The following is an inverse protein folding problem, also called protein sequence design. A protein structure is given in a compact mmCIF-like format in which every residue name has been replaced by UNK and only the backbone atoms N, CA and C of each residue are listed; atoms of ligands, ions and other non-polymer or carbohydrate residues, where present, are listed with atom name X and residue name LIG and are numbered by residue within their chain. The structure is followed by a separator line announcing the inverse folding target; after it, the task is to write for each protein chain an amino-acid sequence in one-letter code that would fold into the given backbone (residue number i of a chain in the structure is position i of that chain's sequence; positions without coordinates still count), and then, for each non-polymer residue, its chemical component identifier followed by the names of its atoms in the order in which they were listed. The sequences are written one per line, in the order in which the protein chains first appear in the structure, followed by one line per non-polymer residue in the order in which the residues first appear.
data_IF_931232586167
#
_entry.id   IF_931232586167
#
_cell.length_a   1.000
_cell.length_b   1.000
_cell.length_c   1.000
_cell.angle_alpha   90.00
_cell.angle_beta   90.00
_cell.angle_gamma   90.00
#
_symmetry.space_group_name_H-M   'P 1'
#
loop_
_entity.id
_entity.type
_entity.pdbx_description
1 polymer ?
#
# COMPACT_ATOMS: atom_id res chain seq x y z
N UNK A 1 -6.86 -1.84 -5.01
CA UNK A 1 -5.26 -1.89 -4.95
C UNK A 1 -4.50 -0.95 -4.37
N UNK A 2 -3.58 -0.84 -4.16
CA UNK A 2 -2.11 0.11 -3.83
C UNK A 2 -0.97 0.13 -4.21
N UNK A 3 -0.42 1.71 -3.91
CA UNK A 3 1.07 1.47 -4.33
C UNK A 3 1.84 2.45 -3.33
N UNK A 4 3.23 2.57 -3.00
CA UNK A 4 3.96 3.90 -2.30
C UNK A 4 5.18 3.86 -3.51
N UNK A 5 5.03 4.75 -3.94
CA UNK A 5 6.02 5.68 -4.28
C UNK A 5 7.14 6.62 -3.22
N UNK A 6 7.91 6.44 -3.96
CA UNK A 6 9.24 7.20 -3.58
C UNK A 6 9.01 8.91 -3.28
N UNK A 7 8.79 9.79 -2.48
CA UNK A 7 9.07 10.92 -2.38
C UNK A 7 7.69 11.79 -2.59
N UNK A 8 6.60 10.25 -3.05
CA UNK A 8 5.31 11.21 -3.33
C UNK A 8 3.97 10.24 -2.27
N UNK A 9 4.22 9.47 -2.51
CA UNK A 9 3.33 8.32 -1.03
C UNK A 9 3.96 8.12 0.00
N UNK A 10 3.04 8.29 0.95
CA UNK A 10 3.80 7.46 2.59
C UNK A 10 4.31 6.44 2.36
N UNK A 11 4.80 5.56 3.34
CA UNK A 11 5.40 4.73 3.49
C UNK A 11 4.43 3.13 3.21
N UNK A 12 4.58 2.18 2.81
CA UNK A 12 3.67 1.28 2.82
C UNK A 12 3.06 0.48 4.44
N UNK A 13 3.28 0.67 5.19
CA UNK A 13 3.06 0.65 6.37
C UNK A 13 2.25 1.90 6.38
N UNK A 14 2.07 2.81 6.65
CA UNK A 14 1.13 4.14 6.43
C UNK A 14 -0.17 3.98 5.64
N UNK A 15 -0.17 3.92 4.19
CA UNK A 15 -0.66 3.37 3.34
C UNK A 15 -1.51 2.62 4.00
N UNK A 16 -0.75 1.14 4.11
CA UNK A 16 -2.09 0.28 4.74
C UNK A 16 -2.54 0.61 6.00
N UNK A 17 -2.03 1.32 6.76
CA UNK A 17 -3.17 1.96 8.01
C UNK A 17 -4.21 2.90 7.15
N UNK A 18 -3.55 3.87 6.59
CA UNK A 18 -4.89 4.61 6.23
C UNK A 18 -5.85 3.88 5.24
N UNK A 19 -5.53 2.87 4.69
CA UNK A 19 -6.12 1.75 4.05
C UNK A 19 -7.57 1.33 5.03
N UNK A 20 -6.66 0.69 6.15
CA UNK A 20 -7.57 0.39 6.85
C UNK A 20 -8.71 1.10 8.29
N UNK A 21 -8.24 2.46 8.31
CA UNK A 21 -8.94 3.59 8.74
C UNK A 21 -9.88 3.24 8.09
N UNK A 22 -9.59 3.73 6.60
CA UNK A 22 -10.71 4.08 5.53
C UNK A 22 -12.25 3.21 5.74
N UNK A 23 -11.57 1.65 5.67
CA UNK A 23 -12.50 0.54 5.54
C UNK A 23 -13.10 0.77 7.12
N UNK A 24 -12.80 0.91 7.98
CA UNK A 24 -13.15 0.74 9.34
C UNK A 24 -14.55 1.31 9.26
N UNK A 25 -14.62 2.84 8.55
CA UNK A 25 -15.50 4.19 8.52
C UNK A 25 -17.04 3.27 7.74
N UNK A 26 -16.40 2.46 6.82
CA UNK A 26 -17.67 1.48 6.20
C UNK A 26 -18.60 0.95 6.88
N UNK A 27 -20.10 0.64 6.42
CA UNK A 27 -20.91 -0.15 6.71
C UNK A 27 -20.17 -1.60 6.86
N UNK A 28 -20.59 -2.80 7.89
CA UNK A 28 -20.30 -3.72 7.73
C UNK A 28 -20.34 -4.51 6.85
N UNK A 29 -19.08 -4.78 6.14
CA UNK A 29 -19.10 -5.98 4.84
C UNK A 29 -19.86 -6.91 4.83
N UNK A 30 -21.06 -7.39 3.89
CA UNK A 30 -21.95 -8.51 4.38
C UNK A 30 -21.05 -9.73 4.00
N UNK A 31 -19.58 -9.76 3.26
CA UNK A 31 -19.12 -10.97 3.27
C UNK A 31 -17.69 -11.28 3.70
N UNK A 32 -17.77 -10.75 5.21
CA UNK A 32 -16.62 -11.09 6.25
C UNK A 32 -16.28 -12.85 6.18
N UNK A 33 -15.45 -13.16 4.86
CA UNK A 33 -15.08 -14.21 5.44
C UNK A 33 -13.63 -14.49 5.39
N UNK A 34 -13.68 -14.36 7.15
CA UNK A 34 -12.52 -14.16 7.82
C UNK A 34 -11.56 -15.48 7.81
N UNK A 35 -11.83 -16.31 7.04
CA UNK A 35 -11.15 -17.50 6.98
C UNK A 35 -9.68 -17.35 6.00
N UNK A 36 -8.70 -18.23 6.93
CA UNK A 36 -7.35 -18.43 5.58
C UNK A 36 -8.28 -19.02 4.32
N UNK A 37 -6.76 -18.59 3.18
CA UNK A 37 -7.29 -18.70 1.97
C UNK A 37 -7.12 -20.42 2.18
N UNK A 38 -6.68 -20.85 3.16
CA UNK A 38 -6.26 -22.94 3.63
C UNK A 38 -7.46 -23.08 3.60
N UNK A 39 -8.78 -22.61 4.19
CA UNK A 39 -9.87 -23.39 4.78
C UNK A 39 -10.58 -23.43 3.17
N UNK A 40 -11.24 -25.07 3.53
CA UNK A 40 -11.94 -25.47 2.59
C UNK A 40 -13.19 -25.53 3.77
N UNK A 41 -13.56 -24.74 3.07
CA UNK A 41 -15.51 -24.46 3.76
C UNK A 41 -16.27 -25.92 3.04
N UNK A 42 -16.86 -26.20 3.60
CA UNK A 42 -17.62 -27.29 3.33
C UNK A 42 -18.83 -27.31 1.93
N UNK A 43 -18.08 -27.68 0.82
CA UNK A 43 -19.62 -27.52 -0.19
C UNK A 43 -19.05 -26.05 -1.44
N UNK A 44 -18.44 -25.06 -0.55
CA UNK A 44 -18.57 -23.93 -1.69
C UNK A 44 -17.07 -23.81 -2.22
N UNK A 45 -17.18 -23.64 -3.60
CA UNK A 45 -16.06 -23.37 -4.77
C UNK A 45 -16.05 -21.88 -5.20
N UNK A 46 -14.48 -21.27 -4.64
CA UNK A 46 -14.74 -19.78 -4.82
C UNK A 46 -14.36 -19.71 -6.10
N UNK A 47 -14.82 -19.02 -6.95
CA UNK A 47 -15.21 -19.56 -8.57
C UNK A 47 -14.74 -17.77 -8.92
N UNK A 48 -13.47 -17.06 -9.35
CA UNK A 48 -13.37 -16.13 -10.25
C UNK A 48 -13.32 -16.06 -11.79
N UNK A 49 -14.82 -15.13 -12.68
CA UNK A 49 -14.30 -15.41 -13.73
C UNK A 49 -13.37 -14.76 -14.48
N UNK A 50 -13.25 -15.24 -15.26
CA UNK A 50 -11.84 -15.00 -16.71
C UNK A 50 -11.91 -13.51 -17.29
N UNK A 51 -13.38 -12.71 -17.00
CA UNK A 51 -13.49 -11.29 -17.54
C UNK A 51 -12.85 -10.27 -16.33
N UNK A 52 -13.07 -10.96 -15.37
CA UNK A 52 -13.18 -10.02 -14.19
C UNK A 52 -11.80 -9.94 -13.76
N UNK A 53 -11.10 -11.46 -13.48
CA UNK A 53 -9.50 -11.24 -13.38
C UNK A 53 -8.83 -10.88 -14.39
N UNK A 54 -9.65 -10.93 -15.45
CA UNK A 54 -8.69 -9.82 -16.81
C UNK A 54 -8.92 -8.59 -16.78
N UNK A 55 -9.88 -7.82 -16.41
CA UNK A 55 -9.97 -6.62 -16.32
C UNK A 55 -9.42 -5.62 -15.19
N UNK A 56 -9.52 -6.70 -14.27
CA UNK A 56 -8.82 -6.08 -12.71
C UNK A 56 -6.89 -6.17 -13.03
N UNK A 57 -6.39 -7.34 -13.80
CA UNK A 57 -4.90 -7.30 -14.35
C UNK A 57 -4.49 -6.55 -14.49
N UNK A 58 -5.87 -6.37 -15.72
CA UNK A 58 -4.75 -4.48 -16.92
C UNK A 58 -4.76 -3.51 -15.81
N UNK A 59 -6.34 -3.53 -14.98
CA UNK A 59 -6.15 -2.05 -14.23
C UNK A 59 -5.03 -2.07 -13.32
N UNK A 60 -4.36 -2.84 -12.80
CA UNK A 60 -3.22 -3.26 -11.88
C UNK A 60 -2.26 -2.64 -13.07
N UNK A 61 -1.74 -3.55 -13.85
CA UNK A 61 -0.81 -3.56 -14.98
C UNK A 61 -0.56 -2.08 -14.91
N UNK A 62 -1.72 -1.49 -15.62
CA UNK A 62 -1.32 -0.10 -15.90
C UNK A 62 -1.28 0.74 -14.77
N UNK A 63 -1.61 0.74 -13.33
CA UNK A 63 -1.14 1.11 -11.84
C UNK A 63 0.21 1.36 -12.06
N UNK A 64 0.69 -0.06 -12.10
CA UNK A 64 1.99 -0.17 -11.73
C UNK A 64 2.98 -0.30 -13.02
N UNK A 65 2.48 0.41 -14.16
CA UNK A 65 3.49 1.18 -15.26
C UNK A 65 3.58 2.27 -15.11
N UNK A 66 2.34 3.03 -14.08
CA UNK A 66 2.27 4.37 -13.97
C UNK A 66 3.41 4.72 -12.87
N UNK A 67 3.39 3.70 -12.05
CA UNK A 67 4.25 3.88 -10.73
C UNK A 67 5.91 3.77 -11.49
N UNK A 68 6.49 2.51 -12.16
CA UNK A 68 7.65 2.22 -12.87
C UNK A 68 8.22 3.09 -13.61
N UNK A 69 7.04 4.32 -14.52
CA UNK A 69 7.85 4.87 -15.64
C UNK A 69 8.43 6.02 -14.84
N UNK A 70 7.80 6.48 -13.96
CA UNK A 70 8.33 7.51 -12.90
C UNK A 70 8.80 8.96 -13.43
N UNK A 71 7.07 9.38 -13.52
CA UNK A 71 7.01 10.85 -14.11
C UNK A 71 6.62 11.97 -12.98
N UNK A 72 7.23 12.99 -12.58
CA UNK A 72 6.73 14.02 -11.67
C UNK A 72 5.42 14.24 -10.97
N UNK A 73 4.51 13.68 -12.04
CA UNK A 73 2.98 13.33 -11.07
C UNK A 73 2.45 11.93 -12.04
N UNK A 74 2.22 11.23 -10.97
CA UNK A 74 1.86 10.10 -11.07
C UNK A 74 -0.25 10.43 -12.05
N UNK A 75 0.01 9.34 -13.06
CA UNK A 75 -1.56 9.55 -13.83
C UNK A 75 -2.67 8.98 -12.51
N UNK A 76 -2.25 8.36 -12.23
CA UNK A 76 -3.13 7.87 -10.95
C UNK A 76 -3.07 8.76 -9.67
N UNK A 77 -3.96 9.62 -9.33
CA UNK A 77 -3.56 10.63 -8.11
C UNK A 77 -3.96 10.40 -6.85
N UNK A 78 -4.31 8.66 -6.61
CA UNK A 78 -4.26 8.52 -5.19
C UNK A 78 -3.26 7.45 -5.35
N UNK A 79 -2.59 7.15 -4.35
CA UNK A 79 -2.17 5.80 -4.14
C UNK A 79 -3.26 4.64 -3.63
N UNK A 80 -4.02 4.66 -3.30
CA UNK A 80 -4.89 3.53 -3.10
C UNK A 80 -6.46 3.56 -3.85
N UNK A 81 -7.23 2.57 -4.25
CA UNK A 81 -8.26 2.35 -5.13
C UNK A 81 -9.19 1.52 -4.46
N UNK A 82 -10.42 1.54 -4.01
CA UNK A 82 -11.44 0.15 -4.39
C UNK A 82 -12.10 0.33 -4.98
N UNK A 83 -12.59 -1.12 -5.92
CA UNK A 83 -12.99 -1.52 -7.01
C UNK A 83 -14.04 -2.45 -7.17
N UNK A 84 -15.65 -2.00 -7.96
CA UNK A 84 -16.38 -2.80 -7.52
C UNK A 84 -16.77 -3.74 -8.82
N UNK A 85 -16.63 -4.77 -9.17
CA UNK A 85 -17.25 -5.40 -10.17
C UNK A 85 -18.94 -5.48 -10.43
N UNK A 86 -19.36 -4.78 -9.03
CA UNK A 86 -21.00 -5.96 -9.09
C UNK A 86 -21.85 -4.73 -8.26
N UNK A 87 -23.21 -4.35 -8.26
CA UNK A 87 -23.63 -3.53 -7.05
C UNK A 87 -23.50 -5.05 -5.97
N UNK A 88 -22.43 -4.25 -4.70
CA UNK A 88 -22.58 -5.31 -3.52
C UNK A 88 -21.92 -4.44 -2.50
N UNK A 89 -21.72 -4.35 -1.19
CA UNK A 89 -21.18 -3.74 0.03
C UNK A 89 -21.73 -1.86 -0.45
N UNK A 90 -20.86 -1.63 -0.49
CA UNK A 90 -20.14 0.03 -0.58
C UNK A 90 -20.40 0.32 -2.24
N UNK A 91 -20.61 -0.54 -3.18
CA UNK A 91 -20.82 -0.39 -4.31
C UNK A 91 -21.57 -0.12 -5.30
N UNK A 92 -22.27 0.65 -6.36
CA UNK A 92 -23.63 0.74 -6.73
C UNK A 92 -23.66 0.10 -7.76
N UNK A 93 -22.85 0.27 -8.73
CA UNK A 93 -22.87 -0.60 -9.81
C UNK A 93 -21.07 -0.98 -10.65
N UNK A 94 -21.27 -2.16 -11.24
CA UNK A 94 -19.73 -2.54 -12.20
C UNK A 94 -18.74 -1.60 -12.32
N UNK A 95 -17.42 -1.85 -11.94
CA UNK A 95 -16.38 -0.48 -12.37
C UNK A 95 -16.63 0.71 -11.23
N UNK A 96 -17.65 0.97 -10.51
CA UNK A 96 -17.26 1.74 -9.30
C UNK A 96 -16.29 1.68 -8.65
N UNK A 97 -16.04 3.09 -8.58
CA UNK A 97 -14.15 2.96 -7.81
C UNK A 97 -14.01 4.35 -7.02
N UNK A 98 -13.54 4.24 -5.83
CA UNK A 98 -13.85 4.86 -4.63
C UNK A 98 -12.10 4.86 -4.25
N UNK A 99 -11.31 6.20 -4.67
CA UNK A 99 -10.10 6.59 -3.99
C UNK A 99 -10.01 6.72 -2.74
N UNK A 100 -8.73 5.61 -2.06
CA UNK A 100 -8.66 5.70 -0.83
C UNK A 100 -7.73 6.91 -0.43
N UNK A 101 -8.28 8.18 0.43
CA UNK A 101 -7.42 9.51 1.14
C UNK A 101 -6.13 8.56 1.67
N UNK A 102 -5.26 8.86 1.30
CA UNK A 102 -3.74 8.30 2.01
C UNK A 102 -2.84 9.61 1.59
N UNK A 103 -1.90 9.20 3.10
CA UNK A 103 -0.81 10.26 3.62
C UNK A 103 0.15 10.42 2.17
N UNK A 104 1.14 11.54 2.16
CA UNK A 104 1.59 11.75 1.09
C UNK A 104 3.49 11.29 1.95
N UNK A 105 4.39 11.31 1.06
CA UNK A 105 5.76 11.21 1.59
C UNK A 105 5.81 12.09 2.91
N UNK A 106 6.18 11.74 3.79
CA UNK A 106 7.52 12.97 4.45
C UNK A 106 7.96 13.70 3.33
N UNK A 107 7.90 15.09 3.73
CA UNK A 107 9.23 15.91 3.35
C UNK A 107 10.56 15.00 3.72
N UNK A 108 11.44 14.69 2.64
CA UNK A 108 12.70 14.37 3.32
C UNK A 108 13.85 15.09 4.31
N UNK A 109 14.07 14.10 5.48
CA UNK A 109 14.89 15.03 6.19
C UNK A 109 15.92 16.48 5.78
N UNK A 110 15.99 17.39 6.05
CA UNK A 110 17.19 18.00 5.62
C UNK A 110 18.15 17.16 5.12
N UNK A 111 19.08 16.96 4.01
CA UNK A 111 20.72 16.75 4.26
C UNK A 111 21.10 16.81 5.50
N UNK A 112 21.28 15.70 6.30
CA UNK A 112 21.57 15.74 7.41
C UNK A 112 22.79 17.04 7.73
N UNK A 113 23.00 18.16 7.94
CA UNK A 113 23.91 18.95 8.15
C UNK A 113 25.02 17.99 8.78
N UNK A 114 26.08 18.19 8.53
CA UNK A 114 27.29 17.71 8.50
C UNK A 114 27.85 18.05 10.33
N UNK A 115 27.02 16.97 10.87
CA UNK A 115 27.42 16.99 11.96
C UNK A 115 28.20 16.20 12.74
N UNK A 116 29.41 16.79 12.55
CA UNK A 116 30.78 15.66 13.78
C UNK A 116 30.49 15.75 14.34
N UNK A 117 29.96 16.06 15.60
CA UNK A 117 28.84 15.49 16.47
C UNK A 117 29.11 14.24 16.86
N UNK A 118 28.01 13.47 15.56
CA UNK A 118 26.87 12.84 15.57
C UNK A 118 27.92 11.47 14.97
N UNK A 119 29.10 11.99 14.01
CA UNK A 119 30.08 10.82 13.96
C UNK A 119 31.12 11.02 14.50
N UNK A 120 31.22 11.80 15.66
CA UNK A 120 32.29 11.80 16.78
C UNK A 120 31.51 10.39 17.55
N UNK A 121 30.07 10.90 17.82
CA UNK A 121 29.39 10.08 18.63
C UNK A 121 29.17 8.21 18.66
N UNK A 122 29.20 8.12 16.91
CA UNK A 122 29.28 6.86 16.50
C UNK A 122 30.71 6.03 16.87
N UNK A 123 31.68 7.09 16.33
CA UNK A 123 32.97 6.36 16.57
C UNK A 123 33.71 6.12 18.24
N UNK A 124 32.28 6.75 18.83
CA UNK A 124 32.92 6.54 20.36
C UNK A 124 32.14 4.82 20.91
N UNK A 125 31.10 4.97 19.82
CA UNK A 125 29.86 3.34 20.11
C UNK A 125 30.89 2.63 19.95
N UNK A 126 31.12 2.91 18.26
CA UNK A 126 32.43 1.61 17.83
C UNK A 126 33.64 1.33 18.81
N UNK A 127 33.74 2.39 19.22
CA UNK A 127 35.33 2.07 20.06
C UNK A 127 35.10 0.73 21.38
N UNK A 128 33.47 1.27 21.78
CA UNK A 128 33.27 0.35 22.82
C UNK A 128 32.47 -1.08 22.50
N UNK A 129 31.85 -1.40 21.41
CA UNK A 129 30.96 -2.34 21.03
C UNK A 129 31.55 -2.94 19.80
N UNK A 130 33.37 -2.69 19.28
CA UNK A 130 34.55 -3.17 18.48
C UNK A 130 35.31 -4.46 19.07
N UNK A 131 34.35 -5.51 18.85
CA UNK A 131 35.37 -6.72 18.88
C UNK A 131 36.92 -6.31 18.71
N UNK A 132 37.88 -6.48 19.92
CA UNK A 132 39.36 -6.21 19.94
C UNK A 132 39.83 -7.69 18.71
N UNK A 133 40.30 -7.17 17.78
CA UNK A 133 40.77 -8.70 16.94
C UNK A 133 42.20 -9.12 18.03
N UNK A 134 42.61 -9.97 18.52
CA UNK A 134 43.61 -10.56 18.83
C UNK A 134 44.74 -10.49 18.11
#
# INVERSE_FOLDING_TARGET
MARSLPSIDAGPLDIRSAIHAYLADMPEAPFQHSQNYDAEIDDEVFIAGDSEVSALAASLSQFIIDALVGGQVPRFPSAAYLIGYQKAWIFEAPFDTYPVPCPCAPESPAEPEDNQAAVVALGELLSVFGVKKC
#
